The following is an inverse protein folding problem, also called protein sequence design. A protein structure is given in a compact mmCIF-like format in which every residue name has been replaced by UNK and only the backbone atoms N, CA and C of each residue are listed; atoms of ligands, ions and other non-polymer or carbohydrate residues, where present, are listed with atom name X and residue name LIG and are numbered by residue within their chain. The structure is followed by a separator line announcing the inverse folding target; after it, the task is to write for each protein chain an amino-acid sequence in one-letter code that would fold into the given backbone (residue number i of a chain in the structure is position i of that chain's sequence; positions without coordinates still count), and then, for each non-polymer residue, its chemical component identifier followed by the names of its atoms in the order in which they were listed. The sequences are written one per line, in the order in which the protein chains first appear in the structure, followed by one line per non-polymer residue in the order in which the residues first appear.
data_IF_989643453033
#
_entry.id   IF_989643453033
#
_cell.length_a   1.000
_cell.length_b   1.000
_cell.length_c   1.000
_cell.angle_alpha   90.00
_cell.angle_beta   90.00
_cell.angle_gamma   90.00
#
_symmetry.space_group_name_H-M   'P 1'
#
loop_
_entity.id
_entity.type
_entity.pdbx_description
1 polymer ?
#
# COMPACT_ATOMS: atom_id res chain seq x y z
N UNK A 1 -2.45 -17.58 28.23
CA UNK A 1 -3.57 -18.24 28.12
C UNK A 1 -3.98 -17.67 26.50
N UNK A 2 -4.63 -18.66 25.60
CA UNK A 2 -5.08 -18.47 24.64
C UNK A 2 -6.71 -18.00 24.21
N UNK A 3 -6.35 -16.77 23.90
CA UNK A 3 -7.58 -16.24 23.05
C UNK A 3 -8.62 -16.83 23.04
N UNK A 4 -9.73 -16.77 23.71
CA UNK A 4 -10.93 -17.71 23.03
C UNK A 4 -11.26 -17.54 21.42
N UNK A 5 -11.06 -16.20 20.73
CA UNK A 5 -10.80 -16.15 19.94
C UNK A 5 -10.15 -17.17 18.59
N UNK A 6 -9.00 -17.35 19.19
CA UNK A 6 -8.36 -18.37 18.49
C UNK A 6 -8.84 -19.95 18.97
N UNK A 7 -9.35 -20.20 19.62
CA UNK A 7 -10.47 -21.43 20.37
C UNK A 7 -11.26 -21.19 19.10
N UNK A 8 -12.02 -20.60 19.13
CA UNK A 8 -13.28 -20.39 18.13
C UNK A 8 -12.76 -20.60 16.62
N UNK A 9 -12.38 -19.91 16.60
CA UNK A 9 -10.74 -19.86 14.71
C UNK A 9 -10.72 -21.56 14.47
N UNK A 10 -10.27 -21.89 15.52
CA UNK A 10 -9.54 -23.85 15.48
C UNK A 10 -10.81 -24.54 15.13
N UNK A 11 -11.86 -24.45 16.42
CA UNK A 11 -12.98 -25.11 16.10
C UNK A 11 -13.46 -25.59 15.15
N UNK A 12 -14.01 -23.86 14.35
CA UNK A 12 -14.82 -23.85 13.69
C UNK A 12 -14.30 -24.12 11.74
N UNK A 13 -13.11 -24.54 11.93
CA UNK A 13 -11.98 -24.44 10.60
C UNK A 13 -12.41 -26.14 9.92
N UNK A 14 -12.33 -25.79 8.42
CA UNK A 14 -12.75 -27.11 8.00
C UNK A 14 -12.05 -28.27 8.19
N UNK A 15 -12.40 -29.44 8.57
CA UNK A 15 -11.97 -30.71 8.90
C UNK A 15 -10.66 -30.78 8.23
N UNK A 16 -11.18 -30.87 6.53
CA UNK A 16 -10.15 -30.83 5.85
C UNK A 16 -9.36 -29.68 5.40
N UNK A 17 -7.93 -29.69 5.78
CA UNK A 17 -6.96 -28.95 5.82
C UNK A 17 -5.75 -29.41 6.21
N UNK A 18 -4.95 -28.72 5.83
CA UNK A 18 -3.35 -29.02 5.51
C UNK A 18 -2.15 -27.99 5.91
N UNK A 19 -1.13 -28.14 7.05
CA UNK A 19 -0.34 -27.16 6.59
C UNK A 19 0.83 -26.84 5.92
N UNK A 20 1.17 -25.68 5.60
CA UNK A 20 2.59 -26.04 4.65
C UNK A 20 3.68 -25.50 5.23
N UNK A 21 4.89 -26.11 4.96
CA UNK A 21 6.30 -25.56 5.34
C UNK A 21 6.88 -24.47 6.02
N UNK A 22 5.85 -22.92 5.34
CA UNK A 22 5.64 -21.67 6.21
C UNK A 22 4.64 -21.66 6.91
N UNK A 23 3.91 -22.50 7.50
CA UNK A 23 2.98 -22.13 8.50
C UNK A 23 1.69 -21.98 8.55
N UNK A 24 1.33 -21.67 6.49
CA UNK A 24 -0.05 -21.23 6.36
C UNK A 24 -1.09 -22.65 6.66
N UNK A 25 -2.12 -22.86 6.96
CA UNK A 25 -3.13 -23.44 7.12
C UNK A 25 -4.19 -23.34 5.76
N UNK A 26 -4.32 -24.37 5.42
CA UNK A 26 -4.78 -24.66 3.68
C UNK A 26 -6.13 -25.27 3.71
N UNK A 27 -6.70 -24.55 3.38
CA UNK A 27 -8.34 -25.39 3.09
C UNK A 27 -9.54 -25.02 2.44
N UNK A 28 -11.05 -25.64 2.10
CA UNK A 28 -11.18 -25.13 0.79
C UNK A 28 -11.89 -23.48 1.99
N UNK A 29 -12.14 -22.63 0.87
CA UNK A 29 -12.56 -21.19 1.44
C UNK A 29 -13.92 -21.64 2.00
N UNK A 30 -14.81 -21.16 2.48
CA UNK A 30 -16.22 -20.95 3.56
C UNK A 30 -16.62 -19.63 2.55
N UNK A 31 -15.87 -18.57 2.41
CA UNK A 31 -16.49 -17.06 1.96
C UNK A 31 -16.98 -17.46 0.67
N UNK A 32 -16.25 -18.08 -0.09
CA UNK A 32 -16.92 -17.95 -1.30
C UNK A 32 -18.52 -17.77 -2.00
N UNK A 33 -19.13 -18.76 -1.51
CA UNK A 33 -20.67 -18.96 -1.46
C UNK A 33 -20.95 -17.56 -0.94
N UNK A 34 -20.93 -17.10 0.36
CA UNK A 34 -21.35 -15.86 0.87
C UNK A 34 -21.32 -14.65 0.17
N UNK A 35 -20.16 -14.57 -0.88
CA UNK A 35 -19.80 -13.82 -1.82
C UNK A 35 -20.67 -13.73 -2.98
N UNK A 36 -21.17 -14.65 -3.71
CA UNK A 36 -21.34 -14.94 -4.90
C UNK A 36 -20.51 -15.88 -6.12
N UNK A 37 -19.59 -16.25 -5.19
CA UNK A 37 -18.85 -17.20 -6.46
C UNK A 37 -19.19 -18.81 -6.17
N UNK A 38 -18.71 -19.34 -6.86
CA UNK A 38 -18.67 -20.75 -6.62
C UNK A 38 -18.15 -21.25 -5.65
N UNK A 39 -18.39 -22.67 -4.76
CA UNK A 39 -17.79 -23.25 -3.69
C UNK A 39 -15.86 -23.58 -4.42
N UNK A 40 -15.36 -23.19 -3.30
CA UNK A 40 -14.12 -23.58 -3.20
C UNK A 40 -13.81 -25.30 -3.04
N UNK A 41 -13.61 -25.56 -4.17
CA UNK A 41 -12.94 -26.93 -4.09
C UNK A 41 -11.36 -27.70 -4.29
N UNK A 42 -10.80 -26.48 -4.10
CA UNK A 42 -9.01 -26.90 -4.66
C UNK A 42 -8.61 -26.42 -3.80
N UNK A 43 -8.84 -25.74 -2.30
CA UNK A 43 -8.17 -25.48 -1.09
C UNK A 43 -7.45 -24.33 -0.95
N UNK A 44 -8.92 -23.00 -1.64
CA UNK A 44 -8.00 -21.60 -1.86
C UNK A 44 -8.41 -20.73 -0.85
N UNK A 45 -8.57 -20.86 -0.02
CA UNK A 45 -8.76 -20.50 1.77
C UNK A 45 -7.55 -20.82 2.26
N UNK A 46 -7.15 -19.85 3.18
CA UNK A 46 -5.42 -19.92 3.82
C UNK A 46 -5.62 -19.07 4.60
N UNK A 47 -4.95 -19.13 6.19
CA UNK A 47 -5.14 -18.89 7.33
C UNK A 47 -3.77 -19.22 7.54
N UNK A 48 -3.04 -17.86 8.14
CA UNK A 48 -1.83 -17.55 9.11
C UNK A 48 -2.14 -17.50 10.04
N UNK A 49 -1.77 -17.88 11.42
CA UNK A 49 -1.71 -17.52 12.50
C UNK A 49 -0.39 -16.95 13.14
N UNK A 50 0.21 -15.94 13.41
CA UNK A 50 1.43 -15.67 13.77
C UNK A 50 1.54 -15.92 15.43
N UNK A 51 3.06 -15.84 15.72
CA UNK A 51 3.44 -16.36 16.80
C UNK A 51 2.66 -15.44 18.07
N UNK A 52 2.64 -14.04 17.48
CA UNK A 52 2.25 -13.06 18.31
C UNK A 52 0.42 -13.22 18.57
N UNK A 53 -0.14 -14.27 18.08
CA UNK A 53 -1.09 -14.35 18.15
C UNK A 53 -1.93 -13.53 16.67
N UNK A 54 -2.04 -13.22 16.15
CA UNK A 54 -2.30 -12.27 14.79
C UNK A 54 -3.15 -13.41 13.96
N UNK A 55 -3.41 -13.44 13.38
CA UNK A 55 -4.84 -14.20 12.21
C UNK A 55 -4.95 -13.22 11.23
N UNK A 56 -4.49 -13.77 9.82
CA UNK A 56 -4.27 -13.47 8.26
C UNK A 56 -5.08 -14.33 7.31
N UNK A 57 -6.40 -14.08 6.69
CA UNK A 57 -6.82 -14.76 6.06
C UNK A 57 -7.05 -14.28 4.57
N UNK A 58 -6.69 -15.18 3.49
CA UNK A 58 -6.73 -14.97 2.49
C UNK A 58 -7.61 -15.79 1.92
N UNK A 59 -8.32 -15.67 0.96
CA UNK A 59 -9.29 -16.85 -0.42
C UNK A 59 -8.67 -16.31 -1.55
N UNK A 60 -7.81 -17.28 -2.30
CA UNK A 60 -7.47 -17.13 -3.68
C UNK A 60 -8.27 -17.40 -4.94
N UNK A 61 -9.48 -17.80 -4.48
CA UNK A 61 -10.91 -18.03 -5.06
C UNK A 61 -11.88 -16.37 -5.34
N UNK A 62 -12.08 -15.99 -4.37
CA UNK A 62 -12.77 -14.62 -4.47
C UNK A 62 -12.29 -13.54 -3.81
N UNK A 63 -11.03 -13.71 -3.58
CA UNK A 63 -10.01 -12.61 -3.38
C UNK A 63 -10.48 -11.80 -1.75
N UNK A 64 -10.70 -12.46 -0.98
CA UNK A 64 -11.43 -12.29 0.57
C UNK A 64 -10.46 -12.19 1.10
N UNK A 65 -10.03 -11.07 1.45
CA UNK A 65 -9.27 -10.83 2.92
C UNK A 65 -9.59 -10.49 4.00
N UNK A 66 -9.17 -10.82 5.25
CA UNK A 66 -9.29 -10.47 6.37
C UNK A 66 -8.37 -10.49 7.61
N UNK A 67 -8.47 -9.70 8.80
CA UNK A 67 -7.30 -10.30 9.53
C UNK A 67 -7.93 -9.93 11.18
N UNK A 68 -7.46 -10.41 12.32
CA UNK A 68 -7.13 -9.99 13.62
C UNK A 68 -5.78 -9.73 14.02
N UNK A 69 -5.47 -8.57 14.30
CA UNK A 69 -4.41 -8.18 15.33
C UNK A 69 -4.30 -7.31 16.27
N UNK A 70 -3.74 -7.86 17.20
CA UNK A 70 -3.38 -7.38 18.94
C UNK A 70 -4.48 -6.54 19.49
N UNK A 71 -5.61 -7.19 19.28
CA UNK A 71 -6.96 -6.22 20.45
C UNK A 71 -7.63 -5.61 18.69
N UNK A 72 -7.69 -5.86 17.77
CA UNK A 72 -8.43 -5.40 16.68
C UNK A 72 -8.71 -6.61 15.75
N UNK A 73 -10.09 -6.84 15.38
CA UNK A 73 -11.04 -7.70 14.71
C UNK A 73 -11.38 -6.91 13.81
N UNK A 74 -11.06 -6.74 12.49
CA UNK A 74 -11.38 -6.50 11.16
C UNK A 74 -13.11 -6.89 11.20
N UNK A 75 -13.52 -5.70 10.10
CA UNK A 75 -14.93 -6.18 10.05
C UNK A 75 -15.03 -7.20 9.41
N UNK A 76 -14.05 -7.69 8.06
CA UNK A 76 -14.45 -9.12 7.40
C UNK A 76 -13.29 -10.01 8.30
N UNK A 77 -12.59 -10.01 9.52
CA UNK A 77 -12.78 -11.08 10.06
C UNK A 77 -13.82 -11.16 11.00
N UNK A 78 -14.50 -10.47 11.46
CA UNK A 78 -16.08 -10.68 11.84
C UNK A 78 -16.85 -11.84 11.25
N UNK A 79 -17.39 -11.06 9.88
CA UNK A 79 -18.09 -11.24 8.45
C UNK A 79 -17.34 -12.82 8.40
N UNK A 80 -15.68 -13.16 8.56
CA UNK A 80 -15.42 -14.57 8.48
C UNK A 80 -15.72 -15.40 9.58
N UNK A 81 -16.22 -14.80 10.74
CA UNK A 81 -15.86 -15.82 11.53
C UNK A 81 -17.78 -16.56 11.77
N UNK A 82 -18.72 -15.22 11.20
CA UNK A 82 -19.94 -15.87 10.66
C UNK A 82 -20.15 -17.19 9.62
N UNK A 83 -18.92 -16.83 8.63
CA UNK A 83 -19.11 -17.88 7.09
C UNK A 83 -18.20 -18.94 7.95
N UNK A 84 -17.12 -19.25 8.75
CA UNK A 84 -17.41 -20.45 9.60
C UNK A 84 -18.49 -21.01 10.64
N UNK A 85 -19.65 -20.17 10.39
CA UNK A 85 -20.74 -20.67 11.77
C UNK A 85 -20.42 -20.69 13.10
N UNK A 86 -19.41 -20.02 13.19
CA UNK A 86 -19.40 -19.76 14.38
C UNK A 86 -20.49 -18.37 15.09
N UNK A 87 -20.82 -19.37 16.21
CA UNK A 87 -22.65 -18.50 16.75
C UNK A 87 -22.44 -17.13 17.36
N UNK A 88 -23.29 -15.87 17.25
CA UNK A 88 -22.94 -14.64 16.89
C UNK A 88 -22.78 -14.47 18.53
N UNK A 89 -23.17 -15.05 19.53
CA UNK A 89 -23.01 -14.72 21.02
C UNK A 89 -21.40 -15.43 21.65
N UNK A 90 -21.08 -16.28 20.93
CA UNK A 90 -19.44 -16.64 20.83
C UNK A 90 -18.47 -15.46 20.18
N UNK A 91 -18.96 -15.12 19.60
CA UNK A 91 -18.09 -13.95 18.59
C UNK A 91 -17.96 -12.72 19.64
N UNK A 92 -19.90 -12.22 19.83
CA UNK A 92 -19.58 -10.95 20.76
C UNK A 92 -18.80 -11.66 22.68
N UNK A 93 -18.84 -12.46 23.06
CA UNK A 93 -17.57 -12.86 23.83
C UNK A 93 -16.42 -13.10 24.15
N UNK A 94 -16.08 -13.23 22.34
CA UNK A 94 -14.49 -13.02 22.38
C UNK A 94 -14.05 -11.57 21.93
N UNK A 95 -15.35 -10.81 21.92
CA UNK A 95 -14.88 -9.39 21.44
C UNK A 95 -14.87 -8.50 22.85
N UNK A 96 -15.74 -9.25 23.79
CA UNK A 96 -15.73 -8.46 25.10
C UNK A 96 -14.14 -8.87 26.25
N UNK A 97 -13.94 -10.28 25.36
CA UNK A 97 -12.92 -10.77 26.61
C UNK A 97 -11.49 -9.82 25.72
N UNK A 98 -11.52 -9.91 24.33
CA UNK A 98 -10.30 -8.35 23.74
C UNK A 98 -10.62 -7.15 24.46
N UNK A 99 -11.41 -6.70 24.42
CA UNK A 99 -11.99 -5.73 25.16
C UNK A 99 -11.40 -5.01 26.46
N UNK A 100 -11.65 -5.71 26.87
CA UNK A 100 -11.02 -6.25 28.51
C UNK A 100 -9.77 -6.26 28.79
N UNK A 101 -8.89 -7.00 27.96
CA UNK A 101 -7.57 -7.79 27.74
C UNK A 101 -7.21 -6.02 27.41
N UNK A 102 -7.48 -5.24 26.21
CA UNK A 102 -6.83 -3.57 25.61
C UNK A 102 -7.26 -2.91 26.68
N UNK A 103 -8.43 -2.67 27.44
CA UNK A 103 -8.66 -2.05 28.73
C UNK A 103 -7.63 -2.08 29.97
N UNK A 104 -7.14 -3.25 29.96
CA UNK A 104 -5.98 -3.95 31.15
C UNK A 104 -4.92 -3.72 31.18
N UNK A 105 -4.00 -3.29 29.28
CA UNK A 105 -3.21 -3.15 28.99
C UNK A 105 -2.55 -4.44 28.80
N UNK A 106 -3.15 -5.69 28.65
CA UNK A 106 -2.42 -6.90 28.48
C UNK A 106 -2.24 -7.46 27.18
N UNK A 107 -2.90 -6.83 26.22
CA UNK A 107 -2.36 -6.51 24.72
C UNK A 107 -0.92 -5.87 25.29
N UNK A 108 0.75 -6.46 24.93
CA UNK A 108 1.38 -5.27 24.89
C UNK A 108 1.40 -4.57 23.96
N UNK A 109 1.25 -3.05 24.38
CA UNK A 109 1.22 -1.94 23.15
C UNK A 109 2.40 -2.05 22.79
N UNK A 110 1.97 -2.87 21.11
CA UNK A 110 3.70 -2.31 20.43
C UNK A 110 3.70 -0.99 19.97
N UNK A 111 3.79 -0.50 21.36
CA UNK A 111 4.00 1.26 21.86
C UNK A 111 5.33 1.63 22.23
N UNK A 112 6.05 0.64 22.32
CA UNK A 112 7.41 0.31 22.12
C UNK A 112 7.80 1.05 21.27
N UNK A 113 8.12 2.07 20.51
CA UNK A 113 9.39 2.35 19.83
C UNK A 113 10.49 0.86 20.12
N UNK A 114 10.54 0.10 19.12
CA UNK A 114 11.41 -0.58 18.92
C UNK A 114 11.92 0.03 17.84
N UNK A 115 13.14 1.08 18.96
CA UNK A 115 14.26 1.94 17.61
C UNK A 115 13.83 1.22 16.18
N UNK A 116 13.31 1.94 15.47
CA UNK A 116 13.08 2.03 14.16
C UNK A 116 14.53 1.44 13.48
N UNK A 117 14.95 0.15 13.36
CA UNK A 117 16.58 -0.01 12.74
C UNK A 117 15.80 0.43 11.39
N UNK A 118 16.51 1.07 11.13
CA UNK A 118 16.75 1.32 9.70
C UNK A 118 17.25 -0.06 8.78
N UNK A 119 16.11 -1.26 8.34
CA UNK A 119 16.99 -2.07 7.99
C UNK A 119 17.84 -1.60 6.70
N UNK A 120 18.66 -2.73 6.61
CA UNK A 120 19.96 -2.43 5.55
C UNK A 120 19.51 -3.03 4.54
N UNK A 121 18.57 -1.90 3.60
CA UNK A 121 18.21 -2.58 2.38
C UNK A 121 19.21 -2.53 1.25
N UNK A 122 19.09 -4.06 0.65
CA UNK A 122 20.22 -4.54 -0.29
C UNK A 122 20.50 -3.55 -1.70
N UNK A 123 21.38 -3.65 -1.91
CA UNK A 123 21.67 -2.72 -3.66
C UNK A 123 20.79 -3.69 -4.40
N UNK A 124 20.57 -3.50 -5.39
CA UNK A 124 19.74 -4.08 -6.52
C UNK A 124 20.05 -3.23 -7.61
N UNK A 125 20.94 -4.14 -8.54
CA UNK A 125 21.24 -3.81 -9.76
C UNK A 125 19.61 -3.30 -10.75
N UNK A 126 19.92 -2.20 -11.50
CA UNK A 126 19.18 -1.86 -12.32
C UNK A 126 19.28 -2.92 -13.83
N UNK A 127 17.99 -3.08 -14.48
CA UNK A 127 17.80 -3.52 -15.88
C UNK A 127 19.20 -3.83 -16.66
N UNK A 128 19.73 -4.63 -16.77
CA UNK A 128 20.62 -4.73 -18.24
C UNK A 128 20.92 -3.59 -19.12
N UNK A 129 21.78 -2.81 -19.41
CA UNK A 129 21.73 -1.70 -20.31
C UNK A 129 20.73 0.05 -19.86
N UNK A 130 20.35 -0.58 -18.74
CA UNK A 130 19.74 0.72 -18.29
C UNK A 130 20.47 1.76 -18.28
N UNK A 131 20.22 2.68 -18.87
CA UNK A 131 20.84 3.73 -18.49
C UNK A 131 19.99 5.16 -18.52
N UNK A 132 20.16 6.68 -17.71
CA UNK A 132 19.82 7.96 -17.66
C UNK A 132 18.79 7.73 -19.00
N UNK A 133 17.78 8.59 -19.28
CA UNK A 133 16.80 8.86 -20.22
C UNK A 133 17.55 10.23 -20.82
N UNK A 134 18.28 11.15 -20.49
CA UNK A 134 18.78 11.99 -20.89
C UNK A 134 20.17 11.71 -21.06
N UNK A 135 20.74 10.48 -21.21
CA UNK A 135 21.92 9.55 -21.79
C UNK A 135 21.55 9.29 -23.26
N UNK A 136 20.74 8.72 -23.30
CA UNK A 136 20.14 7.41 -24.45
C UNK A 136 20.07 9.31 -25.51
N UNK A 137 19.07 9.99 -25.02
CA UNK A 137 18.37 11.15 -25.72
C UNK A 137 20.03 12.38 -26.28
N UNK A 138 21.07 11.71 -26.05
CA UNK A 138 22.33 12.30 -26.55
C UNK A 138 22.99 11.45 -27.85
N UNK A 139 22.40 10.23 -27.99
CA UNK A 139 22.82 9.42 -28.77
C UNK A 139 22.43 9.63 -29.93
N UNK A 140 23.13 9.05 -31.07
CA UNK A 140 22.54 9.04 -32.74
C UNK A 140 21.72 8.49 -32.80
N UNK A 141 21.36 7.50 -32.08
CA UNK A 141 19.87 6.44 -32.65
C UNK A 141 19.05 6.47 -31.26
N UNK A 142 18.13 7.13 -31.86
CA UNK A 142 16.86 7.58 -30.95
C UNK A 142 15.45 6.13 -31.25
N UNK A 143 15.33 5.51 -30.54
CA UNK A 143 14.25 4.58 -30.78
C UNK A 143 12.57 5.07 -30.78
N UNK A 144 11.84 4.46 -31.09
CA UNK A 144 10.35 5.05 -31.25
C UNK A 144 9.69 4.66 -30.17
N UNK A 145 10.34 3.23 -29.14
CA UNK A 145 9.91 2.98 -28.01
C UNK A 145 10.22 3.68 -26.89
N UNK A 146 11.67 4.73 -27.01
CA UNK A 146 12.32 5.69 -26.26
C UNK A 146 11.42 6.99 -26.42
N UNK A 147 11.20 7.49 -27.74
CA UNK A 147 9.95 8.76 -27.67
C UNK A 147 9.25 8.41 -27.10
N UNK A 148 8.67 6.81 -27.11
CA UNK A 148 7.07 7.01 -26.55
C UNK A 148 7.11 7.38 -24.64
N UNK A 149 8.48 7.29 -24.29
CA UNK A 149 8.34 7.01 -23.42
C UNK A 149 8.72 8.37 -22.75
N UNK A 150 9.53 8.85 -23.24
CA UNK A 150 9.57 10.38 -23.67
C UNK A 150 8.34 11.65 -23.30
N UNK A 151 7.69 11.41 -24.31
CA UNK A 151 6.11 12.13 -24.34
C UNK A 151 5.41 11.79 -23.39
N UNK A 152 5.33 10.11 -22.72
CA UNK A 152 4.59 9.97 -21.66
C UNK A 152 4.96 10.43 -20.85
N UNK A 153 6.98 10.96 -20.11
CA UNK A 153 7.04 12.31 -19.19
C UNK A 153 6.62 13.32 -18.96
N UNK A 154 6.68 13.59 -20.64
CA UNK A 154 6.15 15.22 -20.67
C UNK A 154 4.90 15.72 -20.79
N UNK A 155 3.57 14.16 -20.91
CA UNK A 155 2.35 14.97 -20.48
C UNK A 155 2.26 14.33 -19.00
N UNK A 156 2.96 13.76 -18.29
CA UNK A 156 2.99 13.72 -17.02
C UNK A 156 3.05 14.97 -16.11
N UNK A 157 3.60 16.24 -16.56
CA UNK A 157 3.95 17.68 -16.45
C UNK A 157 5.34 17.66 -15.95
N UNK A 158 5.91 19.18 -16.18
CA UNK A 158 7.25 18.93 -15.19
C UNK A 158 7.38 18.78 -13.92
N UNK A 159 6.84 18.74 -13.10
CA UNK A 159 7.07 18.23 -11.97
C UNK A 159 7.65 16.94 -11.90
N UNK A 160 6.93 16.04 -12.78
CA UNK A 160 7.03 14.69 -13.01
C UNK A 160 8.26 14.71 -13.54
N UNK A 161 8.36 15.02 -14.74
CA UNK A 161 9.78 14.93 -15.74
C UNK A 161 11.01 15.25 -15.14
N UNK A 162 10.98 16.36 -14.85
CA UNK A 162 12.04 16.75 -13.74
C UNK A 162 12.10 16.58 -12.36
N UNK A 163 11.25 15.70 -11.88
CA UNK A 163 11.43 15.56 -10.23
C UNK A 163 12.25 14.26 -9.75
N UNK A 164 12.56 13.15 -10.99
CA UNK A 164 13.55 12.46 -10.56
C UNK A 164 14.31 11.72 -11.73
N UNK A 165 15.18 11.27 -11.76
CA UNK A 165 16.16 10.42 -12.68
C UNK A 165 15.54 9.39 -13.17
N UNK A 166 15.27 9.50 -14.34
CA UNK A 166 14.13 8.09 -15.03
C UNK A 166 15.65 7.15 -15.63
N UNK A 167 15.46 6.20 -15.94
CA UNK A 167 16.06 5.36 -16.84
C UNK A 167 15.19 4.58 -18.29
N UNK A 168 16.35 3.88 -18.90
CA UNK A 168 15.65 3.52 -19.98
C UNK A 168 16.55 2.35 -20.56
N UNK A 169 15.74 0.91 -21.25
CA UNK A 169 16.50 -0.24 -21.53
C UNK A 169 15.84 -0.48 -22.69
N UNK A 170 17.07 -0.70 -24.19
CA UNK A 170 16.64 -1.24 -25.39
C UNK A 170 16.44 -2.74 -24.95
N UNK A 171 16.14 -3.58 -23.98
CA UNK A 171 15.95 -4.55 -24.04
C UNK A 171 14.03 -4.91 -23.72
N UNK A 172 13.63 -5.62 -24.81
CA UNK A 172 12.17 -5.75 -24.86
C UNK A 172 11.82 -6.85 -24.12
N UNK A 173 12.42 -7.68 -23.67
CA UNK A 173 12.39 -8.90 -23.11
C UNK A 173 11.94 -8.72 -21.67
N UNK A 174 11.41 -9.95 -20.77
CA UNK A 174 11.33 -9.68 -19.57
C UNK A 174 10.14 -8.50 -18.91
N UNK A 175 9.53 -8.37 -19.94
CA UNK A 175 8.35 -7.13 -19.41
C UNK A 175 8.68 -5.83 -19.56
N UNK A 176 10.24 -5.36 -20.09
CA UNK A 176 10.58 -3.90 -20.52
C UNK A 176 10.25 -3.46 -21.72
N UNK A 177 9.38 -3.99 -22.15
CA UNK A 177 9.22 -3.01 -23.57
C UNK A 177 8.49 -1.82 -22.99
N UNK A 178 8.69 -0.78 -23.83
CA UNK A 178 7.84 0.37 -23.82
C UNK A 178 7.31 0.96 -22.35
N UNK A 179 8.84 0.85 -20.91
CA UNK A 179 8.45 0.95 -19.90
C UNK A 179 9.87 2.07 -19.34
N UNK A 180 9.13 3.24 -18.71
CA UNK A 180 10.24 3.91 -17.88
C UNK A 180 10.77 3.33 -16.71
N UNK A 181 11.53 3.28 -16.37
CA UNK A 181 12.27 2.76 -15.20
C UNK A 181 12.25 3.49 -14.61
N UNK A 182 11.66 3.39 -12.67
CA UNK A 182 11.95 4.30 -12.28
C UNK A 182 13.10 3.56 -10.90
N UNK A 183 13.93 4.35 -10.51
CA UNK A 183 14.61 3.79 -9.46
C UNK A 183 14.26 3.84 -7.89
N UNK A 184 14.75 2.81 -7.20
CA UNK A 184 14.33 3.51 -6.03
C UNK A 184 15.48 3.61 -4.79
N UNK A 185 15.50 4.40 -4.46
CA UNK A 185 16.86 4.99 -3.52
C UNK A 185 16.98 4.95 -2.04
N UNK A 186 17.67 4.43 -1.37
CA UNK A 186 18.06 4.22 0.01
C UNK A 186 20.02 4.95 0.51
N UNK A 187 19.80 5.91 1.12
CA UNK A 187 21.31 6.17 1.47
C UNK A 187 21.84 6.44 0.23
N UNK A 188 21.50 7.06 -1.18
CA UNK A 188 22.20 7.45 -2.43
C UNK A 188 22.36 6.07 -3.09
N UNK A 189 21.51 4.53 -2.95
CA UNK A 189 22.11 3.65 -3.56
C UNK A 189 20.74 2.69 -4.18
N UNK A 190 20.90 2.46 -5.45
CA UNK A 190 19.50 1.62 -5.63
C UNK A 190 19.20 0.68 -5.24
N UNK A 191 18.16 0.42 -4.75
CA UNK A 191 17.41 -0.54 -3.23
C UNK A 191 16.21 -1.35 -4.27
N UNK A 192 16.00 -1.19 -5.30
CA UNK A 192 14.62 -1.57 -6.24
C UNK A 192 14.29 -0.77 -7.07
N UNK A 193 13.44 -0.81 -8.09
CA UNK A 193 13.48 -0.42 -9.16
C UNK A 193 12.07 -0.57 -9.54
N UNK A 194 11.24 0.12 -10.36
CA UNK A 194 9.77 -0.59 -10.94
C UNK A 194 9.84 0.45 -12.59
N UNK A 195 9.04 -0.53 -13.23
CA UNK A 195 9.04 -0.33 -14.52
C UNK A 195 7.66 0.44 -14.64
N UNK A 196 7.70 1.21 -15.31
CA UNK A 196 6.12 1.78 -15.81
C UNK A 196 6.05 2.22 -17.19
N UNK A 197 4.98 0.84 -17.52
CA UNK A 197 4.28 0.62 -18.60
C UNK A 197 3.63 2.45 -19.08
N UNK A 198 4.08 2.58 -20.88
CA UNK A 198 3.45 3.65 -20.75
C UNK A 198 2.56 4.23 -21.90
N UNK A 199 1.80 2.65 -22.58
CA UNK A 199 0.65 2.51 -23.31
C UNK A 199 -0.07 2.20 -22.00
N UNK A 200 -1.76 2.07 -23.00
CA UNK A 200 -2.75 1.06 -22.18
C UNK A 200 -2.38 -0.12 -21.78
N UNK A 201 -2.33 -0.41 -20.03
CA UNK A 201 -1.97 -1.21 -19.38
C UNK A 201 -3.05 -2.78 -20.03
N UNK A 202 -3.04 -4.30 -20.03
CA UNK A 202 -3.67 -5.26 -20.24
C UNK A 202 -3.25 -6.22 -19.02
N UNK A 203 -4.16 -7.14 -19.09
CA UNK A 203 -4.09 -8.45 -18.11
C UNK A 203 -2.86 -8.77 -18.06
N UNK A 204 -2.07 -8.70 -19.53
CA UNK A 204 -0.59 -9.95 -20.06
C UNK A 204 0.64 -8.33 -19.79
N UNK A 205 0.24 -6.66 -19.77
CA UNK A 205 1.00 -6.18 -19.68
C UNK A 205 0.51 -5.11 -18.73
N UNK A 206 0.86 -5.80 -17.52
CA UNK A 206 0.81 -4.69 -16.01
C UNK A 206 0.79 -2.95 -15.93
N UNK A 207 0.65 -2.86 -15.56
CA UNK A 207 0.84 -0.98 -15.52
C UNK A 207 2.08 -0.70 -14.91
N UNK A 208 2.60 -1.15 -13.69
CA UNK A 208 4.05 -1.61 -13.44
C UNK A 208 4.59 -2.72 -13.27
N UNK A 209 5.68 -3.19 -13.59
CA UNK A 209 6.66 -4.20 -13.48
C UNK A 209 7.95 -3.84 -12.44
N UNK A 210 7.96 -4.68 -11.32
CA UNK A 210 8.96 -4.06 -10.06
C UNK A 210 10.30 -5.11 -10.02
N UNK A 211 11.21 -4.96 -9.60
CA UNK A 211 12.09 -5.65 -9.32
C UNK A 211 11.57 -6.60 -7.64
N UNK A 212 12.36 -7.35 -7.05
CA UNK A 212 12.22 -6.98 -5.41
C UNK A 212 11.96 -5.90 -4.46
N UNK A 213 10.61 -5.38 -4.55
CA UNK A 213 10.78 -4.44 -3.11
C UNK A 213 11.19 -5.04 -1.99
N UNK A 214 12.28 -4.64 -1.72
CA UNK A 214 12.83 -4.89 0.27
C UNK A 214 11.19 -4.30 0.88
N UNK A 215 10.75 -5.27 2.10
CA UNK A 215 9.80 -4.85 2.82
C UNK A 215 10.22 -3.83 3.95
N UNK A 216 8.94 -3.22 3.71
CA UNK A 216 9.52 -1.72 4.80
C UNK A 216 9.73 -0.65 3.74
N UNK A 217 10.27 -0.80 3.10
CA UNK A 217 10.75 0.32 2.02
C UNK A 217 9.76 1.59 1.71
N UNK A 218 9.79 2.38 2.06
CA UNK A 218 9.40 3.87 1.49
C UNK A 218 9.60 4.55 0.03
N UNK A 219 9.49 4.63 -0.94
CA UNK A 219 9.34 5.32 -1.84
C UNK A 219 9.62 7.19 -1.46
N UNK A 220 11.18 7.64 -2.24
CA UNK A 220 11.52 8.67 -1.58
C UNK A 220 11.96 9.15 0.00
N UNK A 221 12.24 8.15 0.45
CA UNK A 221 11.95 8.12 2.06
C UNK A 221 13.30 9.22 2.57
N UNK A 222 13.99 9.85 1.66
CA UNK A 222 14.81 11.18 1.91
C UNK A 222 13.98 12.06 2.81
N UNK A 223 12.78 12.31 2.06
CA UNK A 223 12.02 13.68 2.66
C UNK A 223 11.76 13.41 4.01
N UNK A 224 11.53 12.29 4.69
CA UNK A 224 11.61 11.88 6.33
C UNK A 224 12.79 12.74 6.90
N UNK A 225 13.94 12.88 6.46
CA UNK A 225 14.97 13.80 7.14
C UNK A 225 15.15 15.31 6.61
N UNK A 226 14.16 15.46 5.90
CA UNK A 226 14.47 16.89 5.50
C UNK A 226 14.11 17.85 6.14
N UNK A 227 14.45 18.67 7.43
CA UNK A 227 15.04 18.92 8.49
C UNK A 227 13.85 20.35 8.66
N UNK A 228 13.75 21.44 7.44
CA UNK A 228 12.87 22.01 7.86
C UNK A 228 10.97 21.73 7.30
N UNK A 229 10.72 20.55 7.10
CA UNK A 229 9.59 19.97 6.45
C UNK A 229 8.69 20.07 7.78
N UNK A 230 7.54 20.49 8.04
CA UNK A 230 6.45 19.82 9.24
C UNK A 230 5.76 19.13 8.89
N UNK A 231 5.79 18.41 7.21
CA UNK A 231 4.09 17.71 6.75
C UNK A 231 5.31 16.61 6.03
N UNK A 232 4.64 15.48 6.36
CA UNK A 232 4.64 13.88 5.46
C UNK A 232 4.10 14.13 4.79
N UNK A 233 3.43 14.21 3.75
CA UNK A 233 2.74 13.92 2.81
C UNK A 233 2.96 12.38 2.06
N UNK A 234 1.39 12.03 2.16
CA UNK A 234 1.89 10.03 1.59
C UNK A 234 0.96 10.06 0.21
N UNK A 235 1.33 9.77 -0.48
CA UNK A 235 0.16 9.11 -1.51
C UNK A 235 0.93 7.89 -1.95
N UNK A 236 0.05 7.05 -2.98
CA UNK A 236 -0.23 5.36 -3.34
C UNK A 236 0.95 5.15 -4.27
N UNK A 237 1.44 5.84 -5.31
CA UNK A 237 1.72 5.98 -6.37
C UNK A 237 3.30 6.38 -6.42
N UNK A 238 4.75 6.25 -7.10
CA UNK A 238 5.74 6.88 -6.97
C UNK A 238 5.47 8.09 -8.13
N UNK A 239 4.93 8.00 -9.07
CA UNK A 239 4.47 9.30 -10.08
C UNK A 239 3.81 10.74 -9.05
N UNK A 240 2.93 10.54 -8.87
CA UNK A 240 2.51 11.25 -7.33
C UNK A 240 3.23 11.88 -5.95
N UNK A 241 4.21 10.87 -5.84
CA UNK A 241 5.31 10.81 -5.08
C UNK A 241 6.05 11.86 -5.67
N UNK A 242 6.65 11.61 -6.71
CA UNK A 242 7.58 12.61 -7.34
C UNK A 242 6.85 13.73 -7.65
N UNK A 243 5.99 14.11 -8.08
CA UNK A 243 5.23 14.82 -8.60
C UNK A 243 5.16 16.10 -7.59
N UNK A 244 4.75 15.86 -6.06
CA UNK A 244 4.22 17.14 -5.00
C UNK A 244 5.78 16.70 -4.06
N UNK A 245 6.85 15.95 -4.38
CA UNK A 245 7.85 15.51 -3.71
C UNK A 245 7.63 14.81 -2.01
N UNK A 246 7.15 13.93 -2.41
CA UNK A 246 6.31 12.79 -0.79
C UNK A 246 6.79 12.12 -0.82
N UNK A 247 6.46 11.15 0.36
CA UNK A 247 6.61 9.84 0.55
C UNK A 247 5.59 8.78 -0.17
N UNK A 248 6.14 7.53 -0.88
CA UNK A 248 4.79 6.75 -1.18
C UNK A 248 5.34 5.15 -0.93
N UNK A 249 4.36 4.31 0.15
CA UNK A 249 4.19 2.74 0.29
C UNK A 249 4.26 1.55 -1.11
N UNK A 250 4.39 2.48 -2.47
CA UNK A 250 4.22 1.80 -3.37
C UNK A 250 3.27 0.92 -3.82
N UNK A 251 2.33 1.30 -3.48
CA UNK A 251 0.34 0.96 -3.07
C UNK A 251 -0.49 1.25 -2.45
N UNK A 252 -1.77 1.03 -2.22
CA UNK A 252 -2.68 1.07 -1.04
C UNK A 252 -2.54 0.77 -0.10
N UNK A 253 -1.77 0.19 0.62
CA UNK A 253 -1.41 -0.60 1.93
C UNK A 253 -0.64 -0.01 2.29
N UNK A 254 0.06 -0.36 3.62
CA UNK A 254 0.64 0.30 4.49
C UNK A 254 1.30 -1.48 5.23
N UNK A 255 3.07 -1.38 5.58
CA UNK A 255 3.01 -2.78 6.72
C UNK A 255 3.31 -2.01 7.75
N UNK A 256 3.28 -2.95 8.37
CA UNK A 256 3.98 -2.43 9.58
C UNK A 256 5.46 -1.54 9.97
N UNK A 257 6.18 -1.95 9.56
CA UNK A 257 7.72 -1.58 9.39
C UNK A 257 7.76 -0.05 8.59
N UNK A 258 6.78 0.09 7.51
CA UNK A 258 6.59 1.56 7.26
C UNK A 258 5.56 2.26 7.61
N UNK A 259 5.07 1.99 8.58
CA UNK A 259 4.09 2.58 9.13
C UNK A 259 5.28 3.12 10.59
N UNK A 260 5.85 1.94 11.21
CA UNK A 260 7.28 2.43 12.35
C UNK A 260 7.84 3.61 11.44
N UNK A 261 8.72 3.38 10.42
CA UNK A 261 9.08 4.39 9.97
C UNK A 261 8.71 5.88 9.84
N UNK A 262 7.39 5.70 9.28
CA UNK A 262 6.27 7.39 9.75
C UNK A 262 6.55 7.57 10.76
N UNK A 263 6.10 7.03 11.63
CA UNK A 263 5.94 7.12 13.30
C UNK A 263 7.27 7.56 14.10
N UNK A 264 8.30 7.27 13.34
CA UNK A 264 9.78 7.59 13.95
C UNK A 264 10.28 9.33 13.65
N UNK A 265 9.18 9.55 12.61
CA UNK A 265 9.68 11.11 11.96
C UNK A 265 8.65 12.05 12.70
N UNK A 266 9.17 13.12 13.67
CA UNK A 266 8.30 13.84 14.55
C UNK A 266 7.18 14.58 13.22
N UNK A 267 7.46 14.79 11.97
CA UNK A 267 6.66 15.53 11.14
C UNK A 267 5.10 14.74 11.49
N UNK A 268 4.23 15.66 11.12
CA UNK A 268 2.10 15.52 11.04
C UNK A 268 2.62 14.77 9.64
N UNK A 269 1.83 13.95 9.27
CA UNK A 269 1.66 13.24 8.58
C UNK A 269 0.11 13.51 7.78
N UNK A 270 0.17 13.64 6.42
CA UNK A 270 -0.48 13.64 5.90
C UNK A 270 -1.08 12.62 4.34
N UNK A 271 -1.87 11.88 4.46
CA UNK A 271 -2.32 10.81 3.69
C UNK A 271 -3.15 11.53 2.48
N UNK A 272 -2.76 11.39 1.29
CA UNK A 272 -3.68 12.39 0.29
C UNK A 272 -4.20 10.70 -0.73
N UNK A 273 -5.32 10.67 -0.66
CA UNK A 273 -5.48 9.24 -1.50
C UNK A 273 -6.12 10.11 -2.58
N UNK A 274 -5.62 8.49 -3.69
CA UNK A 274 -6.71 8.95 -4.90
C UNK A 274 -7.85 9.17 -5.03
N UNK A 275 -8.68 10.19 -5.89
CA UNK A 275 -10.04 10.43 -5.67
C UNK A 275 -10.84 9.04 -6.26
N UNK A 276 -10.21 8.14 -7.26
CA UNK A 276 -10.75 7.07 -7.58
C UNK A 276 -11.02 5.90 -6.33
N UNK A 277 -11.31 6.40 -5.46
CA UNK A 277 -11.14 5.52 -4.09
C UNK A 277 -11.48 3.95 -4.16
N UNK A 278 -10.64 3.20 -4.56
CA UNK A 278 -11.02 1.82 -5.24
C UNK A 278 -10.02 1.00 -4.21
N UNK A 279 -9.48 1.47 -3.16
CA UNK A 279 -8.68 1.11 -2.06
C UNK A 279 -8.87 1.86 -1.21
N UNK A 280 -9.45 1.77 0.23
CA UNK A 280 -9.10 2.60 1.27
C UNK A 280 -8.07 2.62 2.38
N UNK A 281 -7.44 1.68 2.28
CA UNK A 281 -6.54 1.17 3.57
C UNK A 281 -4.89 2.35 4.19
N UNK A 282 -5.23 2.75 2.88
CA UNK A 282 -4.60 4.19 3.55
C UNK A 282 -5.09 5.16 4.43
N UNK A 283 -6.29 5.21 4.16
CA UNK A 283 -6.88 6.12 4.61
C UNK A 283 -7.67 5.38 6.22
N UNK A 284 -7.83 4.04 6.00
CA UNK A 284 -7.99 3.29 7.52
C UNK A 284 -6.69 3.40 8.48
N UNK A 285 -5.53 3.28 7.41
CA UNK A 285 -4.39 3.13 8.18
C UNK A 285 -3.93 4.80 9.00
N UNK A 286 -4.46 5.85 8.40
CA UNK A 286 -4.39 7.13 8.83
C UNK A 286 -5.31 7.46 10.09
N UNK A 287 -6.18 6.86 10.26
CA UNK A 287 -7.39 7.19 11.27
C UNK A 287 -6.82 6.31 12.41
N UNK A 288 -6.39 4.73 11.97
CA UNK A 288 -5.36 4.26 13.09
C UNK A 288 -4.58 4.58 14.11
N UNK A 289 -4.07 5.17 13.03
CA UNK A 289 -2.57 6.17 13.25
C UNK A 289 -2.42 7.71 14.09
N UNK A 290 -3.81 8.20 13.68
CA UNK A 290 -4.10 9.50 13.71
C UNK A 290 -3.51 10.49 12.90
N UNK A 291 -3.26 10.17 12.14
CA UNK A 291 -2.65 11.07 11.19
C UNK A 291 -3.65 11.84 10.67
N UNK A 292 -3.56 12.41 9.52
CA UNK A 292 -4.55 13.49 8.81
C UNK A 292 -4.60 12.85 7.67
N UNK A 293 -5.45 13.42 6.85
CA UNK A 293 -6.30 12.85 5.61
C UNK A 293 -6.69 14.02 5.08
N UNK A 294 -6.14 14.37 3.52
CA UNK A 294 -6.74 15.38 2.55
C UNK A 294 -7.54 15.32 1.80
N UNK A 295 -8.97 15.68 1.14
CA UNK A 295 -9.52 15.37 0.27
C UNK A 295 -9.40 17.22 -0.45
N UNK A 296 -8.61 17.75 -1.02
CA UNK A 296 -8.77 18.69 -1.57
C UNK A 296 -9.87 18.63 -2.44
N UNK A 297 -10.06 20.15 -2.64
CA UNK A 297 -11.22 20.77 -3.49
C UNK A 297 -10.73 21.02 -5.05
N UNK A 298 -10.23 19.79 -5.57
CA UNK A 298 -9.92 19.93 -7.39
C UNK A 298 -10.83 19.62 -8.09
N UNK A 299 -11.08 20.33 -9.01
CA UNK A 299 -11.76 19.83 -10.31
C UNK A 299 -11.91 17.90 -10.56
N UNK A 300 -13.36 18.00 -10.83
CA UNK A 300 -13.74 16.43 -10.46
C UNK A 300 -12.96 15.72 -11.96
N UNK A 301 -11.96 16.06 -12.84
CA UNK A 301 -11.35 16.00 -13.70
C UNK A 301 -9.65 15.45 -13.21
N UNK A 302 -9.79 15.85 -11.98
CA UNK A 302 -8.30 15.66 -11.28
C UNK A 302 -8.86 14.19 -10.41
N UNK A 303 -7.75 13.21 -10.78
CA UNK A 303 -7.88 12.12 -10.00
C UNK A 303 -6.94 12.23 -8.83
N UNK A 304 -5.32 12.43 -9.20
CA UNK A 304 -4.62 12.40 -8.50
C UNK A 304 -3.66 13.66 -7.60
N UNK A 305 -2.76 13.25 -7.32
CA UNK A 305 -1.79 14.24 -7.06
C UNK A 305 -0.93 14.75 -8.14
N UNK A 306 -0.52 13.92 -8.77
CA UNK A 306 0.20 14.25 -10.39
C UNK A 306 -0.78 14.88 -11.35
N UNK A 307 -1.79 14.58 -11.58
CA UNK A 307 -2.70 15.09 -12.32
C UNK A 307 -3.26 16.71 -11.83
N UNK A 308 -2.95 16.47 -10.37
CA UNK A 308 -3.47 18.33 -9.93
C UNK A 308 -1.96 19.09 -10.31
N UNK A 309 -0.87 18.49 -9.89
CA UNK A 309 0.24 18.95 -10.39
C UNK A 309 0.07 19.68 -11.57
N UNK A 310 0.10 19.30 -12.67
CA UNK A 310 -0.01 19.85 -13.68
C UNK A 310 -0.81 20.44 -13.68
N UNK A 311 -2.38 20.67 -13.43
CA UNK A 311 -2.92 21.64 -13.33
C UNK A 311 -2.69 23.04 -12.96
N UNK A 312 -2.33 22.96 -11.47
CA UNK A 312 -2.42 24.16 -11.05
C UNK A 312 -1.02 24.21 -10.72
N UNK A 313 -0.14 23.53 -10.92
CA UNK A 313 1.57 23.40 -10.46
C UNK A 313 1.37 22.77 -8.76
N UNK A 314 3.06 22.63 -8.42
CA UNK A 314 3.43 21.51 -7.69
C UNK A 314 2.96 22.55 -6.13
N UNK A 315 3.45 24.24 -6.19
CA UNK A 315 2.78 24.77 -4.86
C UNK A 315 1.23 24.90 -4.42
N UNK A 316 0.55 25.03 -4.96
CA UNK A 316 -0.66 25.06 -5.56
C UNK A 316 -1.19 23.90 -4.96
N UNK A 317 -1.06 22.75 -5.58
CA UNK A 317 -0.92 21.30 -4.97
C UNK A 317 -0.87 21.44 -3.72
N UNK A 318 0.37 21.33 -3.02
CA UNK A 318 0.86 20.80 -1.85
C UNK A 318 -0.08 21.97 -0.60
N UNK A 319 -0.20 22.86 -1.57
CA UNK A 319 -1.14 24.23 -0.32
C UNK A 319 -2.24 23.46 -0.06
N UNK A 320 -2.87 23.14 -1.18
CA UNK A 320 -4.52 22.67 -1.45
C UNK A 320 -4.69 21.57 -0.22
N UNK A 321 -3.52 20.90 -0.84
CA UNK A 321 -3.32 19.61 0.26
C UNK A 321 -3.18 19.96 1.91
N UNK A 322 -2.50 20.60 2.60
CA UNK A 322 -2.27 21.08 3.61
C UNK A 322 -3.24 21.97 4.12
N UNK A 323 -4.21 22.60 3.45
CA UNK A 323 -5.14 23.40 3.80
C UNK A 323 -6.32 22.74 4.13
N UNK A 324 -6.30 21.22 3.21
CA UNK A 324 -8.06 20.28 3.89
C UNK A 324 -7.10 19.13 4.32
N UNK A 325 -6.33 19.18 4.61
CA UNK A 325 -6.13 18.49 5.86
C UNK A 325 -7.15 18.36 7.06
N UNK A 326 -7.59 17.03 7.70
CA UNK A 326 -8.22 16.69 8.84
C UNK A 326 -7.93 15.17 9.45
N UNK A 327 -8.45 15.34 10.85
CA UNK A 327 -8.22 14.29 11.87
C UNK A 327 -9.36 13.74 12.19
N UNK A 328 -10.65 14.38 11.70
CA UNK A 328 -11.75 14.19 12.36
C UNK A 328 -12.84 13.50 11.45
N UNK A 329 -12.49 11.58 12.24
CA UNK A 329 -12.77 10.48 11.57
C UNK A 329 -14.60 11.18 10.94
N UNK A 330 -15.11 11.77 11.94
CA UNK A 330 -16.82 12.15 10.79
C UNK A 330 -16.44 13.27 9.70
N UNK A 331 -15.30 14.00 9.50
CA UNK A 331 -15.27 14.54 8.12
C UNK A 331 -14.70 13.11 6.87
N UNK A 332 -13.31 12.75 7.53
CA UNK A 332 -13.06 12.22 6.56
C UNK A 332 -13.91 10.96 6.11
N UNK A 333 -14.79 10.82 7.17
CA UNK A 333 -16.22 9.57 6.47
C UNK A 333 -17.25 10.11 5.54
N UNK A 334 -17.34 11.06 5.84
CA UNK A 334 -18.53 11.93 4.82
C UNK A 334 -17.80 12.58 3.62
N UNK A 335 -16.95 12.91 3.57
CA UNK A 335 -15.62 13.05 2.29
C UNK A 335 -15.67 11.69 1.25
N UNK A 336 -15.43 10.94 1.84
CA UNK A 336 -15.41 9.52 1.44
C UNK A 336 -16.13 8.98 0.88
N UNK A 337 -18.13 9.17 1.89
CA UNK A 337 -18.59 8.93 1.03
C UNK A 337 -19.53 10.18 -0.27
N UNK A 338 -19.12 11.02 -0.67
CA UNK A 338 -19.11 11.88 -1.58
C UNK A 338 -18.26 11.34 -2.47
N UNK A 339 -17.40 10.91 -2.17
CA UNK A 339 -16.41 10.55 -3.61
C UNK A 339 -16.60 8.92 -4.52
N UNK A 340 -17.44 8.29 -3.27
CA UNK A 340 -18.37 7.46 -4.07
C UNK A 340 -19.02 7.18 -5.10
N UNK A 341 -19.59 8.35 -4.75
CA UNK A 341 -20.94 8.28 -5.79
C UNK A 341 -20.96 9.19 -7.17
#
# INVERSE_FOLDING_TARGET
MALLLHQLVQEHLPAKRRQTPKGWIVFNSVCCNHRGHAPDTRSRGNLLISPDGSMIINCYNCGFKAGYRSGDISHNFEAWLKYLGVPYNKIQEAKLEILSKKINGEFEQFNTPELFKIEHFPEVELPKHARPIEEWLKSDEISNELIECVEYLASRGRAVAGGWQYYWTPITKWNLNKRIIIPFYHNNRVVGWTGRYVSKSSKDTPKYYNSDIPSGYLFNNRVLNIKPRKYVLITEGPLDAIAIDCVSPLGSTMNKQQIAWLNSCDKEKIVVPDRQLKNQDLIDTALHQGWSVSFPDWEDKIKDAADASVCYGKLYTISSIIKEKTTSSLQIGLKRQMLKG
#
